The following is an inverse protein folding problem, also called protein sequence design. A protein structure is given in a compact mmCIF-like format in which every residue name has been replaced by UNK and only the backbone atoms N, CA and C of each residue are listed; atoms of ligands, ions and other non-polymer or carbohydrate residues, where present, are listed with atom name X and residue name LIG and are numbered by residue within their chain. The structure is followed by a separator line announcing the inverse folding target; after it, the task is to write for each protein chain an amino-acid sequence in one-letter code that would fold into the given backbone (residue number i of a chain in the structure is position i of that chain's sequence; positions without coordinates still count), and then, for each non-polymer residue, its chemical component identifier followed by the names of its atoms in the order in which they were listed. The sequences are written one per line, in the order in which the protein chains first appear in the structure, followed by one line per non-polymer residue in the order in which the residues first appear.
data_IF_038382464035
#
_entry.id   IF_038382464035
#
_cell.length_a   1.000
_cell.length_b   1.000
_cell.length_c   1.000
_cell.angle_alpha   90.00
_cell.angle_beta   90.00
_cell.angle_gamma   90.00
#
_symmetry.space_group_name_H-M   'P 1'
#
loop_
_entity.id
_entity.type
_entity.pdbx_description
1 polymer ?
#
# COMPACT_ATOMS: atom_id res chain seq x y z
N UNK A 1 19.77 5.39 -11.35
CA UNK A 1 19.70 4.70 -11.67
C UNK A 1 18.64 3.49 -11.34
N UNK A 2 17.77 2.86 -11.76
CA UNK A 2 16.79 1.52 -11.93
C UNK A 2 17.15 0.40 -11.72
N UNK A 3 16.79 -0.02 -10.70
CA UNK A 3 16.79 -1.00 -10.19
C UNK A 3 15.49 -2.51 -10.15
N UNK A 4 15.78 -3.23 -9.70
CA UNK A 4 15.10 -4.58 -9.91
C UNK A 4 14.96 -4.93 -7.82
N UNK A 5 14.22 -5.01 -7.19
CA UNK A 5 14.19 -5.39 -5.90
C UNK A 5 13.71 -6.46 -5.64
N UNK A 6 14.67 -7.22 -4.93
CA UNK A 6 14.82 -8.57 -3.80
C UNK A 6 15.12 -8.53 -2.84
N UNK A 7 14.00 -8.48 -1.31
CA UNK A 7 14.71 -7.71 -0.50
C UNK A 7 14.07 -9.37 0.67
N UNK A 8 15.14 -9.98 1.19
CA UNK A 8 14.60 -10.64 2.76
C UNK A 8 15.01 -10.02 3.45
N UNK A 9 13.83 -9.86 4.57
CA UNK A 9 13.79 -9.35 6.07
C UNK A 9 13.95 -10.40 6.82
N UNK A 10 14.67 -10.43 7.91
CA UNK A 10 15.09 -11.31 8.86
C UNK A 10 15.04 -10.39 10.56
N UNK A 11 14.06 -10.75 11.33
CA UNK A 11 13.98 -10.19 12.67
C UNK A 11 13.46 -11.38 13.73
N UNK A 12 13.76 -10.93 14.59
CA UNK A 12 12.72 -11.56 16.05
C UNK A 12 11.38 -11.41 15.60
N UNK A 13 10.54 -12.56 15.81
CA UNK A 13 9.41 -13.05 15.01
C UNK A 13 8.16 -12.36 16.41
N UNK A 14 8.56 -12.34 17.67
CA UNK A 14 7.60 -12.17 18.31
C UNK A 14 7.94 -10.70 18.31
N UNK A 15 8.58 -9.96 18.26
CA UNK A 15 8.87 -8.45 17.85
C UNK A 15 8.19 -7.91 17.05
N UNK A 16 8.82 -8.59 15.92
CA UNK A 16 8.16 -7.75 14.74
C UNK A 16 7.85 -9.09 13.44
N UNK A 17 5.80 -9.51 13.87
CA UNK A 17 5.89 -10.61 13.14
C UNK A 17 5.32 -10.53 11.92
N UNK A 18 5.23 -8.84 11.43
CA UNK A 18 4.71 -8.12 10.33
C UNK A 18 6.07 -8.05 9.84
N UNK A 19 6.56 -8.53 8.60
CA UNK A 19 7.47 -8.29 7.71
C UNK A 19 7.41 -7.68 6.24
N UNK A 20 7.24 -6.63 5.79
CA UNK A 20 6.65 -5.85 4.35
C UNK A 20 7.97 -5.60 4.13
N UNK A 21 7.95 -5.22 2.12
CA UNK A 21 8.37 -4.59 1.65
C UNK A 21 7.97 -4.95 0.21
N UNK A 22 8.67 -4.16 -0.95
CA UNK A 22 7.60 -4.28 -2.31
C UNK A 22 7.49 -4.86 -2.84
N UNK A 23 6.81 -5.08 -3.68
CA UNK A 23 6.20 -6.18 -4.61
C UNK A 23 5.62 -7.38 -4.44
N UNK A 24 5.60 -8.62 -4.70
CA UNK A 24 4.77 -9.73 -4.49
C UNK A 24 5.62 -10.45 -3.37
N UNK A 25 4.94 -11.64 -2.49
CA UNK A 25 5.87 -12.00 -1.66
C UNK A 25 6.09 -13.69 -2.04
N UNK A 26 7.21 -13.73 -1.71
CA UNK A 26 7.76 -14.87 -2.96
C UNK A 26 7.85 -16.26 -1.74
N UNK A 27 8.62 -16.12 -0.19
CA UNK A 27 8.56 -16.70 1.07
C UNK A 27 8.36 -15.58 2.16
N UNK A 28 7.61 -16.87 2.74
CA UNK A 28 7.66 -16.54 4.32
C UNK A 28 7.90 -17.59 5.41
N UNK A 29 8.53 -17.44 6.38
CA UNK A 29 8.78 -18.32 7.43
C UNK A 29 9.13 -17.30 8.48
N UNK A 30 8.49 -18.33 10.23
CA UNK A 30 8.87 -17.22 11.33
C UNK A 30 10.20 -16.92 11.16
N UNK A 31 9.72 -15.54 11.62
CA UNK A 31 11.39 -14.46 12.21
C UNK A 31 11.38 -13.89 10.24
N UNK A 32 11.28 -14.54 8.55
CA UNK A 32 11.59 -14.52 7.70
C UNK A 32 10.30 -14.06 6.95
N UNK A 33 11.10 -13.16 5.80
CA UNK A 33 10.15 -12.73 4.89
C UNK A 33 11.01 -12.24 3.40
N UNK A 34 10.29 -12.57 2.05
CA UNK A 34 10.90 -12.59 1.07
C UNK A 34 10.34 -12.36 0.04
N UNK A 35 10.39 -10.97 -0.57
CA UNK A 35 9.63 -9.90 -1.10
C UNK A 35 10.50 -9.42 -2.46
N UNK A 36 9.66 -9.66 -3.50
CA UNK A 36 10.05 -9.37 -5.48
C UNK A 36 9.73 -8.40 -5.83
N UNK A 37 9.88 -7.07 -5.68
CA UNK A 37 9.26 -6.60 -7.03
C UNK A 37 10.51 -6.02 -8.58
N UNK A 38 9.46 -6.86 -9.52
CA UNK A 38 9.77 -6.98 -10.99
C UNK A 38 10.24 -6.11 -11.88
N UNK A 39 9.54 -5.03 -11.16
CA UNK A 39 9.79 -3.60 -12.56
C UNK A 39 10.76 -2.81 -12.03
N UNK A 40 11.68 -2.65 -12.71
CA UNK A 40 12.74 -1.74 -12.33
C UNK A 40 12.24 0.04 -11.62
N UNK A 41 12.53 0.59 -10.73
CA UNK A 41 12.89 1.52 -10.04
C UNK A 41 13.80 2.10 -9.47
N UNK A 42 13.69 3.39 -9.25
CA UNK A 42 14.68 3.83 -8.32
C UNK A 42 14.85 4.21 -6.69
N UNK A 43 15.50 4.09 -6.29
CA UNK A 43 15.67 3.71 -4.62
C UNK A 43 14.66 4.54 -3.60
N UNK A 44 14.49 5.31 -3.87
CA UNK A 44 13.69 6.45 -2.96
C UNK A 44 11.94 5.85 -3.17
N UNK A 45 11.80 4.65 -4.01
CA UNK A 45 10.10 4.10 -4.15
C UNK A 45 10.71 2.93 -3.31
N UNK A 46 11.58 2.43 -2.92
CA UNK A 46 12.17 1.41 -2.05
C UNK A 46 11.15 1.41 -0.63
N UNK A 47 10.65 1.00 -0.02
CA UNK A 47 10.29 0.65 1.69
C UNK A 47 10.20 -0.66 2.33
N UNK A 48 10.15 -0.86 3.57
CA UNK A 48 11.03 -1.68 4.25
C UNK A 48 9.99 -1.39 5.44
N UNK A 49 9.04 -2.19 5.88
CA UNK A 49 8.22 -1.83 7.18
C UNK A 49 8.52 -3.52 8.37
N UNK A 50 8.43 -3.36 9.73
CA UNK A 50 8.71 -4.64 10.30
C UNK A 50 7.64 -3.98 11.61
N UNK A 51 6.82 -4.66 12.14
CA UNK A 51 6.15 -4.05 13.53
C UNK A 51 5.01 -5.52 13.76
N UNK A 52 4.43 -4.52 14.75
CA UNK A 52 3.30 -5.51 15.34
C UNK A 52 1.73 -4.69 14.86
N UNK A 53 1.21 -5.52 13.98
CA UNK A 53 -0.10 -4.16 13.16
C UNK A 53 -1.20 -5.38 13.20
N UNK A 54 -2.63 -5.00 13.20
CA UNK A 54 -3.56 -5.24 12.95
C UNK A 54 -3.90 -5.03 10.98
N UNK A 55 -4.69 -5.99 10.45
CA UNK A 55 -4.79 -5.76 9.52
C UNK A 55 -6.16 -5.88 8.55
N UNK A 56 -6.37 -5.12 7.92
CA UNK A 56 -7.77 -5.00 6.95
C UNK A 56 -7.61 -5.73 5.88
N UNK A 57 -8.16 -6.73 5.92
CA UNK A 57 -7.86 -7.40 4.03
C UNK A 57 -9.30 -7.72 3.29
N UNK A 58 -9.10 -7.57 2.38
CA UNK A 58 -9.94 -7.38 1.16
C UNK A 58 -9.31 -7.83 -0.03
N UNK A 59 -10.17 -7.83 -0.94
CA UNK A 59 -9.63 -8.12 -2.83
C UNK A 59 -10.26 -7.44 -3.93
N UNK A 60 -9.44 -7.16 -4.83
CA UNK A 60 -10.14 -6.58 -5.94
C UNK A 60 -10.17 -7.62 -7.00
N UNK A 61 -11.10 -7.80 -7.97
CA UNK A 61 -11.08 -8.63 -9.39
C UNK A 61 -10.59 -7.56 -10.49
N UNK A 62 -9.54 -8.06 -10.80
CA UNK A 62 -9.54 -7.03 -11.96
C UNK A 62 -10.41 -7.54 -13.56
N UNK A 63 -10.01 -6.47 -14.66
CA UNK A 63 -11.06 -7.02 -15.73
C UNK A 63 -10.64 -8.02 -16.72
N UNK A 64 -9.60 -8.39 -16.21
CA UNK A 64 -9.12 -9.60 -17.16
C UNK A 64 -9.45 -11.01 -16.24
N UNK A 65 -9.89 -10.43 -14.58
CA UNK A 65 -10.51 -11.47 -13.83
C UNK A 65 -8.97 -12.09 -12.42
N UNK A 66 -8.41 -11.28 -12.96
CA UNK A 66 -6.48 -11.57 -12.20
C UNK A 66 -7.55 -10.94 -10.63
N UNK A 67 -7.23 -11.77 -9.74
CA UNK A 67 -6.82 -11.12 -7.87
C UNK A 67 -5.75 -10.70 -7.18
N UNK A 68 -6.59 -9.43 -6.70
CA UNK A 68 -5.20 -8.46 -6.34
C UNK A 68 -5.61 -8.66 -4.77
N UNK A 69 -4.63 -9.04 -3.72
CA UNK A 69 -5.04 -8.67 -2.08
C UNK A 69 -4.97 -7.14 -2.18
N UNK A 70 -5.80 -7.15 -1.34
CA UNK A 70 -5.73 -5.58 -0.66
C UNK A 70 -5.60 -5.40 0.73
N UNK A 71 -4.37 -5.06 1.62
CA UNK A 71 -4.35 -4.92 2.86
C UNK A 71 -4.41 -3.81 3.49
N UNK A 72 -4.63 -3.37 4.47
CA UNK A 72 -4.06 -1.79 5.32
C UNK A 72 -3.99 -2.56 6.71
N UNK A 73 -2.92 -2.08 7.07
CA UNK A 73 -1.78 -2.67 8.06
C UNK A 73 -1.83 -1.13 9.08
N UNK A 74 -2.55 -1.22 10.22
CA UNK A 74 -2.53 -0.28 11.32
C UNK A 74 -2.41 -0.86 12.61
N UNK A 75 -1.90 0.31 13.77
CA UNK A 75 -2.29 -0.11 15.19
C UNK A 75 -3.08 -1.02 15.49
N UNK A 76 -2.93 -1.73 16.42
CA UNK A 76 -4.32 -2.56 16.51
C UNK A 76 -5.06 -2.09 17.01
N UNK A 77 -5.27 -0.80 17.44
CA UNK A 77 -6.27 -0.05 18.38
C UNK A 77 -6.98 0.81 17.29
N UNK A 78 -6.55 0.97 16.20
CA UNK A 78 -7.03 1.59 14.61
C UNK A 78 -7.65 0.92 13.53
N UNK A 79 -7.64 -0.64 14.03
CA UNK A 79 -8.56 -1.53 12.57
C UNK A 79 -10.05 -0.61 12.22
N UNK A 80 -10.83 -0.80 13.54
CA UNK A 80 -12.17 -0.37 13.21
C UNK A 80 -12.29 1.33 12.75
N UNK A 81 -11.29 1.60 12.21
CA UNK A 81 -11.43 3.10 11.28
C UNK A 81 -10.73 3.23 9.95
N UNK A 82 -10.85 1.80 9.72
CA UNK A 82 -9.71 1.64 8.13
C UNK A 82 -11.03 1.20 6.78
N UNK A 83 -12.09 0.90 7.24
CA UNK A 83 -13.20 0.62 5.91
C UNK A 83 -13.07 1.32 5.43
N UNK A 84 -13.15 3.15 5.45
CA UNK A 84 -13.35 3.86 4.34
C UNK A 84 -12.39 3.86 3.60
N UNK A 85 -10.87 3.66 4.01
CA UNK A 85 -9.88 3.43 3.14
C UNK A 85 -9.81 2.66 2.16
N UNK A 86 -10.17 1.27 2.65
CA UNK A 86 -10.16 0.42 1.67
C UNK A 86 -11.38 0.47 0.64
N UNK A 87 -12.81 0.67 1.66
CA UNK A 87 -13.61 1.31 0.10
C UNK A 87 -13.17 2.42 -0.92
N UNK A 88 -12.55 3.37 -0.45
CA UNK A 88 -11.54 4.51 -0.96
C UNK A 88 -10.58 3.71 -2.23
N UNK A 89 -10.12 2.69 -1.57
CA UNK A 89 -9.07 2.13 -2.16
C UNK A 89 -9.17 1.48 -3.74
N UNK A 90 -10.19 0.76 -3.66
CA UNK A 90 -11.65 -0.14 -4.56
C UNK A 90 -11.62 0.86 -5.37
N UNK A 91 -12.80 2.07 -5.44
CA UNK A 91 -13.18 2.65 -5.77
C UNK A 91 -11.74 3.52 -7.14
N UNK A 92 -10.50 3.24 -6.66
CA UNK A 92 -9.60 4.16 -7.48
C UNK A 92 -9.13 3.27 -8.27
N UNK A 93 -9.19 1.46 -7.62
CA UNK A 93 -9.08 0.81 -8.78
C UNK A 93 -9.66 0.72 -9.93
N UNK A 94 -10.89 0.47 -9.65
CA UNK A 94 -11.93 0.53 -10.65
C UNK A 94 -12.08 2.07 -11.53
N UNK A 95 -11.48 3.25 -11.26
CA UNK A 95 -11.95 4.13 -11.56
C UNK A 95 -10.39 3.98 -12.68
N UNK A 96 -9.38 3.29 -12.21
CA UNK A 96 -8.18 3.64 -13.17
C UNK A 96 -8.34 2.89 -14.80
N UNK A 97 -9.46 1.42 -13.98
CA UNK A 97 -9.77 0.20 -14.66
C UNK A 97 -10.41 0.86 -16.20
N UNK A 98 -11.26 1.94 -15.69
CA UNK A 98 -12.39 2.48 -15.97
C UNK A 98 -12.09 3.17 -17.57
N UNK A 99 -11.29 4.14 -16.40
CA UNK A 99 -10.82 5.80 -17.94
C UNK A 99 -9.70 5.20 -18.40
N UNK A 100 -8.96 4.38 -18.10
CA UNK A 100 -7.37 4.46 -18.72
C UNK A 100 -7.43 2.91 -19.12
N UNK A 101 -7.80 1.62 -18.65
CA UNK A 101 -7.75 0.56 -19.43
C UNK A 101 -6.37 -0.10 -18.83
N UNK A 102 -5.81 0.38 -17.65
CA UNK A 102 -4.83 0.18 -16.94
C UNK A 102 -5.50 -0.80 -15.99
N UNK A 103 -4.53 -1.92 -15.69
CA UNK A 103 -4.88 -3.28 -14.61
C UNK A 103 -3.56 -2.82 -13.48
N UNK A 104 -4.03 -3.07 -12.50
CA UNK A 104 -2.82 -3.14 -11.04
C UNK A 104 -1.88 -3.60 -11.40
N UNK A 105 -0.66 -3.97 -11.41
CA UNK A 105 0.36 -5.31 -12.10
C UNK A 105 1.13 -6.25 -11.12
N UNK A 106 0.75 -6.02 -9.50
CA UNK A 106 1.22 -6.99 -8.92
C UNK A 106 0.24 -7.54 -8.23
N UNK A 107 0.27 -8.82 -7.49
CA UNK A 107 -0.81 -9.56 -7.13
C UNK A 107 -1.51 -9.14 -5.61
N UNK A 108 -0.55 -8.41 -4.89
CA UNK A 108 -0.98 -7.58 -3.64
C UNK A 108 -1.11 -6.00 -3.28
N UNK A 109 -1.66 -5.42 -2.86
CA UNK A 109 -1.70 -3.38 -2.58
C UNK A 109 -1.70 -3.40 -0.95
N UNK A 110 -0.61 -3.02 -0.73
CA UNK A 110 -0.27 -2.72 1.02
C UNK A 110 -0.55 -1.48 1.17
N UNK A 111 -1.17 -0.72 2.14
CA UNK A 111 -1.23 0.33 2.63
C UNK A 111 -0.21 0.16 4.19
N UNK A 112 0.51 1.22 4.82
CA UNK A 112 0.74 1.05 6.63
C UNK A 112 0.54 2.39 6.66
N UNK A 113 0.14 2.28 7.68
CA UNK A 113 -0.80 3.64 8.73
C UNK A 113 0.31 3.94 9.14
N UNK A 114 0.81 5.03 9.64
CA UNK A 114 2.06 5.56 10.60
C UNK A 114 1.59 7.08 11.01
N UNK A 115 1.70 7.31 12.60
CA UNK A 115 1.56 8.60 13.24
C UNK A 115 2.54 9.51 12.83
N UNK A 116 3.59 8.94 13.15
CA UNK A 116 5.34 9.75 12.54
C UNK A 116 5.65 9.86 11.74
N UNK A 117 4.46 10.69 10.52
CA UNK A 117 4.75 10.82 9.05
C UNK A 117 4.73 12.37 8.18
N UNK A 118 5.59 12.60 7.76
CA UNK A 118 5.67 14.27 7.82
C UNK A 118 5.11 14.77 6.93
N UNK A 119 4.26 13.94 5.77
CA UNK A 119 3.92 14.36 4.32
C UNK A 119 1.96 13.22 4.47
N UNK A 120 1.37 13.51 3.48
CA UNK A 120 0.12 12.26 3.98
C UNK A 120 0.60 11.27 3.06
N UNK A 121 1.03 11.28 2.31
CA UNK A 121 1.44 9.23 2.20
C UNK A 121 2.79 9.41 1.20
N UNK A 122 3.21 8.31 0.69
CA UNK A 122 4.67 7.96 -0.28
C UNK A 122 3.95 6.86 -1.03
N UNK A 123 3.88 6.76 -2.24
CA UNK A 123 3.37 5.97 -3.64
C UNK A 123 4.51 4.72 -3.49
N UNK A 124 5.65 4.63 -2.48
CA UNK A 124 6.59 3.17 -2.48
C UNK A 124 5.62 1.89 -3.27
N UNK A 125 6.12 1.51 -4.15
CA UNK A 125 5.69 0.72 -4.91
C UNK A 125 4.91 -0.35 -3.99
N UNK A 126 3.68 -0.77 -4.61
CA UNK A 126 3.45 -2.21 -3.57
C UNK A 126 2.67 -1.82 -2.14
N UNK A 127 3.40 -0.90 -1.67
CA UNK A 127 3.21 -1.46 -0.46
C UNK A 127 3.67 0.43 0.08
N UNK A 128 2.65 1.07 0.38
CA UNK A 128 2.40 2.45 0.37
C UNK A 128 2.34 3.18 1.69
N UNK A 129 3.29 4.28 1.90
CA UNK A 129 3.25 4.55 3.51
C UNK A 129 2.02 5.40 3.65
N UNK A 130 1.76 6.02 4.79
CA UNK A 130 0.38 6.74 5.15
C UNK A 130 0.47 7.40 6.26
N UNK A 131 0.15 8.40 6.51
CA UNK A 131 0.00 9.59 7.58
C UNK A 131 -1.09 9.08 7.85
N UNK A 132 -1.42 8.06 9.10
CA UNK A 132 -2.56 7.62 10.41
C UNK A 132 -4.04 8.74 9.79
N UNK A 133 -3.80 9.76 9.62
CA UNK A 133 -5.06 10.64 9.44
C UNK A 133 -5.38 10.62 7.72
N UNK A 134 -4.31 10.14 6.69
CA UNK A 134 -5.24 9.46 5.48
C UNK A 134 -5.90 8.31 5.65
N UNK A 135 -5.91 7.64 6.60
CA UNK A 135 -6.62 6.02 6.63
C UNK A 135 -7.32 6.26 7.39
N UNK A 136 -7.21 6.58 8.68
CA UNK A 136 -8.35 6.59 9.52
C UNK A 136 -9.51 7.43 9.95
N UNK A 137 -10.52 6.83 9.82
CA UNK A 137 -12.17 7.84 9.87
C UNK A 137 -12.65 6.92 10.83
N UNK A 138 -13.71 7.36 11.79
CA UNK A 138 -15.07 6.82 12.35
C UNK A 138 -16.00 7.30 11.98
N UNK A 139 -17.21 6.91 11.45
CA UNK A 139 -18.64 7.94 10.98
C UNK A 139 -19.01 8.13 12.23
N UNK A 140 -18.99 8.21 13.48
CA UNK A 140 -19.14 8.58 14.34
C UNK A 140 -18.48 9.97 14.85
N UNK A 141 -17.12 10.55 14.50
CA UNK A 141 -16.78 11.39 14.74
C UNK A 141 -15.66 11.72 13.67
N UNK A 142 -15.52 11.59 12.43
CA UNK A 142 -14.95 11.68 11.27
C UNK A 142 -16.04 13.00 10.59
N UNK A 143 -15.61 14.05 9.98
CA UNK A 143 -15.87 15.48 9.27
C UNK A 143 -16.45 14.82 7.64
N UNK A 144 -16.99 14.89 6.96
CA UNK A 144 -16.90 14.69 5.53
C UNK A 144 -15.79 14.88 4.66
N UNK A 145 -15.29 16.39 5.41
CA UNK A 145 -13.39 16.48 5.08
C UNK A 145 -12.64 15.80 5.20
N UNK A 146 -12.73 14.66 6.59
CA UNK A 146 -12.07 13.81 6.38
C UNK A 146 -11.91 12.68 5.34
N UNK A 147 -12.74 12.43 5.57
CA UNK A 147 -13.43 11.37 3.96
C UNK A 147 -13.09 11.70 3.05
N UNK A 148 -13.35 13.23 2.34
CA UNK A 148 -12.82 13.80 1.06
C UNK A 148 -11.21 13.73 0.99
N UNK A 149 -11.04 14.31 2.17
CA UNK A 149 -9.34 13.67 2.91
C UNK A 149 -8.77 12.43 2.07
N UNK A 150 -9.00 11.55 2.81
CA UNK A 150 -8.82 10.03 2.77
C UNK A 150 -9.08 9.46 1.26
N UNK A 151 -10.33 9.89 0.42
CA UNK A 151 -10.03 9.43 -0.62
C UNK A 151 -9.13 10.07 -1.81
N UNK A 152 -9.03 11.11 -0.99
CA UNK A 152 -8.32 12.06 -2.31
C UNK A 152 -6.89 11.45 -2.33
N UNK A 153 -6.22 11.05 -0.79
CA UNK A 153 -4.89 10.74 -1.12
C UNK A 153 -4.45 9.73 -1.37
N UNK A 154 -6.25 8.83 -1.01
CA UNK A 154 -5.58 7.04 -1.70
C UNK A 154 -5.78 7.21 -3.11
N UNK A 155 -6.91 7.88 -3.92
CA UNK A 155 -6.43 7.82 -4.81
C UNK A 155 -5.12 8.39 -5.71
N UNK A 156 -4.80 9.22 -5.28
CA UNK A 156 -3.61 9.81 -5.74
C UNK A 156 -2.36 9.19 -5.54
N UNK A 157 -2.32 8.43 -4.13
CA UNK A 157 -1.39 7.33 -4.26
C UNK A 157 -1.33 5.94 -5.12
N UNK A 158 -2.44 5.50 -5.06
CA UNK A 158 -2.94 4.85 -6.34
C UNK A 158 -2.51 4.83 -7.82
N UNK A 159 -2.84 6.09 -7.81
CA UNK A 159 -2.93 6.67 -9.54
C UNK A 159 -1.41 6.35 -9.86
N UNK A 160 -0.14 6.70 -8.73
CA UNK A 160 0.98 6.64 -9.16
C UNK A 160 1.69 5.58 -9.15
N UNK A 161 1.03 4.74 -9.44
CA UNK A 161 0.89 3.10 -9.71
C UNK A 161 1.61 2.98 -11.32
N UNK A 162 1.26 3.76 -12.35
CA UNK A 162 1.42 3.89 -13.44
C UNK A 162 2.40 5.37 -13.35
N UNK A 163 1.43 6.45 -13.16
CA UNK A 163 2.65 7.55 -13.37
C UNK A 163 3.52 8.23 -12.16
N UNK A 164 4.40 7.82 -12.20
CA UNK A 164 5.54 7.57 -10.82
C UNK A 164 6.36 6.47 -11.33
N UNK A 165 5.30 5.40 -10.93
CA UNK A 165 5.91 4.15 -10.39
C UNK A 165 6.64 3.70 -12.15
N UNK A 166 5.53 2.83 -12.71
CA UNK A 166 5.75 2.09 -13.70
C UNK A 166 6.25 3.15 -15.00
N UNK A 167 5.71 4.21 -15.23
CA UNK A 167 6.27 5.61 -15.61
C UNK A 167 7.18 6.61 -14.91
N UNK A 168 8.24 6.26 -14.36
CA UNK A 168 9.27 6.97 -13.05
C UNK A 168 9.79 7.76 -14.26
N UNK A 169 10.20 9.09 -13.50
CA UNK A 169 11.00 10.23 -13.58
C UNK A 169 12.58 9.06 -14.11
N UNK A 170 12.91 9.65 -15.01
CA UNK A 170 14.60 9.16 -15.30
C UNK A 170 15.65 10.25 -14.57
N UNK A 171 14.91 11.67 -14.64
CA UNK A 171 16.32 12.49 -13.70
C UNK A 171 15.23 13.65 -13.46
N UNK A 172 15.98 14.72 -12.71
CA UNK A 172 15.50 16.07 -12.34
C UNK A 172 15.46 16.87 -14.04
#
# INVERSE_FOLDING_TARGET
MLSVFTTTIKADDDKYPTLLSNGNLVNKSPGSATWHDPAPKPCYLFALVAGKFSVLEDSYKTKSGREVDLKIYVEPHNIDKTRFAMDSLIRSFEWDENRFGLEYDLDIYMIVAVDDFNMGAMENKGLNIFNSSYVLAKPETATDRDFINIESVIGHEYFHNWTGNRVTCRDW
#
